data_IF_780199012267
#
_entry.id   IF_780199012267
#
_cell.length_a   1.000
_cell.length_b   1.000
_cell.length_c   1.000
_cell.angle_alpha   90.00
_cell.angle_beta   90.00
_cell.angle_gamma   90.00
#
_symmetry.space_group_name_H-M   'P 1'
#
loop_
_entity.id
_entity.type
_entity.pdbx_description
1 polymer ?
#
# COMPACT_ATOMS: atom_id res chain seq x y z
N UNK A 1 -7.97 16.09 12.14
CA UNK A 1 -7.60 14.63 11.61
C UNK A 1 -6.50 14.69 10.61
N UNK A 2 -5.98 14.43 10.45
CA UNK A 2 -4.79 14.30 8.92
C UNK A 2 -4.71 13.65 8.08
N UNK A 3 -4.85 13.23 6.80
CA UNK A 3 -4.79 12.50 6.15
C UNK A 3 -3.26 12.40 5.21
N UNK A 4 -2.84 11.24 5.31
CA UNK A 4 -1.73 10.87 4.24
C UNK A 4 -1.94 10.04 2.66
N UNK A 5 -1.62 10.25 1.81
CA UNK A 5 -1.41 9.09 0.74
C UNK A 5 -0.09 9.25 0.14
N UNK A 6 0.76 8.24 0.15
CA UNK A 6 1.92 8.10 -0.60
C UNK A 6 1.45 6.88 -1.95
N UNK A 7 2.46 7.92 -3.39
CA UNK A 7 2.37 7.39 -4.33
C UNK A 7 3.49 6.47 -4.75
N UNK A 8 3.67 5.32 -5.06
CA UNK A 8 5.02 4.66 -5.57
C UNK A 8 4.61 4.23 -6.89
N UNK A 9 5.89 4.38 -7.67
CA UNK A 9 5.70 3.45 -9.09
C UNK A 9 6.16 2.05 -9.55
N UNK A 10 5.89 1.38 -9.32
CA UNK A 10 6.65 -0.30 -9.91
C UNK A 10 6.14 -0.86 -11.37
N UNK A 11 7.80 -0.94 -11.62
CA UNK A 11 8.09 -1.35 -12.76
C UNK A 11 7.58 -2.67 -13.00
N UNK A 12 8.19 -3.60 -12.18
CA UNK A 12 7.79 -4.91 -12.07
C UNK A 12 6.58 -6.08 -11.82
N UNK A 13 6.23 -7.07 -12.61
CA UNK A 13 5.29 -7.69 -11.78
C UNK A 13 5.27 -8.53 -10.76
N UNK A 14 4.54 -7.69 -9.63
CA UNK A 14 4.40 -7.80 -8.43
C UNK A 14 3.14 -8.03 -7.77
N UNK A 15 2.87 -9.01 -7.12
CA UNK A 15 1.65 -9.14 -6.30
C UNK A 15 1.46 -8.02 -4.98
N UNK A 16 0.37 -8.08 -4.64
CA UNK A 16 -0.04 -7.09 -3.78
C UNK A 16 0.65 -7.11 -2.56
N UNK A 17 0.61 -8.45 -2.22
CA UNK A 17 1.99 -8.66 -0.85
C UNK A 17 3.19 -8.23 -1.14
N UNK A 18 3.85 -8.26 -1.95
CA UNK A 18 5.09 -7.74 -2.53
C UNK A 18 5.07 -6.42 -2.53
N UNK A 19 4.21 -5.81 -3.18
CA UNK A 19 4.14 -4.06 -3.07
C UNK A 19 3.82 -3.43 -1.68
N UNK A 20 3.44 -4.48 -1.11
CA UNK A 20 3.35 -4.06 0.61
C UNK A 20 4.37 -4.27 1.21
N UNK A 21 5.04 -4.96 1.27
CA UNK A 21 6.41 -5.46 1.97
C UNK A 21 7.44 -4.03 1.39
N UNK A 22 7.40 -4.10 0.25
CA UNK A 22 8.22 -3.05 0.03
C UNK A 22 7.87 -1.66 0.27
N UNK A 23 6.82 -1.05 0.78
CA UNK A 23 6.27 0.21 0.68
C UNK A 23 5.29 0.50 1.93
N UNK A 24 5.11 -0.65 2.36
CA UNK A 24 4.06 -0.34 3.69
C UNK A 24 5.00 0.34 4.57
N UNK A 25 6.35 -0.14 5.12
CA UNK A 25 7.07 0.38 6.16
C UNK A 25 6.81 2.04 6.20
N UNK A 26 6.87 2.28 4.76
CA UNK A 26 7.24 3.97 4.58
C UNK A 26 5.66 4.99 5.04
N UNK A 27 5.02 4.21 3.89
CA UNK A 27 3.41 4.25 4.19
C UNK A 27 3.06 4.36 6.06
N UNK A 28 3.28 3.67 6.65
CA UNK A 28 3.22 3.09 7.92
C UNK A 28 4.14 4.47 8.50
N UNK A 29 5.17 4.20 8.17
CA UNK A 29 5.50 5.93 8.93
C UNK A 29 5.02 7.30 9.26
N UNK A 30 4.28 7.13 8.32
CA UNK A 30 3.45 8.53 8.19
C UNK A 30 2.37 8.33 9.24
N UNK A 31 1.86 6.73 9.88
CA UNK A 31 0.70 7.02 10.93
C UNK A 31 0.88 7.31 12.21
N UNK A 32 1.12 8.56 12.56
CA UNK A 32 1.96 9.31 13.74
C UNK A 32 0.31 9.08 14.48
N UNK A 33 0.46 9.74 15.55
CA UNK A 33 -0.47 10.25 16.39
C UNK A 33 -1.79 11.16 16.54
N UNK A 34 -1.27 11.92 15.12
CA UNK A 34 -2.03 13.28 14.55
C UNK A 34 -2.45 12.26 13.13
N UNK A 35 -2.05 11.50 12.26
CA UNK A 35 -2.46 10.64 11.18
C UNK A 35 -3.20 9.47 11.70
N UNK A 36 -4.01 9.41 11.45
CA UNK A 36 -4.62 8.15 11.61
C UNK A 36 -5.01 7.16 10.51
N UNK A 37 -4.37 7.86 9.45
CA UNK A 37 -4.95 6.63 8.23
C UNK A 37 -3.78 7.54 7.18
N UNK A 38 -3.16 6.38 6.89
CA UNK A 38 -2.56 6.06 5.72
C UNK A 38 -2.89 5.32 4.49
N UNK A 39 -2.70 5.87 3.69
CA UNK A 39 -2.81 5.37 2.17
C UNK A 39 -1.97 4.92 1.02
N UNK A 40 -1.38 3.85 0.65
CA UNK A 40 -0.59 3.04 -0.10
C UNK A 40 -0.92 3.14 -1.42
N UNK A 41 -0.58 3.96 -2.05
CA UNK A 41 -1.25 4.18 -3.57
C UNK A 41 0.36 3.43 -4.36
N UNK A 42 -0.10 2.52 -5.06
CA UNK A 42 1.00 1.88 -6.20
C UNK A 42 0.18 2.26 -7.87
N UNK A 43 1.10 3.14 -8.61
CA UNK A 43 1.31 2.99 -9.95
C UNK A 43 1.75 1.61 -10.83
N UNK A 44 1.06 0.69 -11.06
CA UNK A 44 1.61 -0.56 -11.58
C UNK A 44 1.80 -0.20 -13.22
N UNK A 45 3.24 -0.06 -13.71
CA UNK A 45 3.36 0.04 -15.04
C UNK A 45 3.49 -1.52 -15.60
N UNK A 46 3.85 -2.29 -14.87
CA UNK A 46 3.62 -3.77 -15.34
C UNK A 46 3.01 -4.22 -16.47
N UNK A 47 2.98 -4.10 -18.15
CA UNK A 47 2.94 -4.36 -18.85
C UNK A 47 1.93 -6.39 -18.95
N UNK A 48 0.69 -5.34 -18.97
CA UNK A 48 -0.23 -7.09 -19.18
C UNK A 48 -0.45 -7.38 -19.87
N UNK A 49 -0.23 -6.81 -21.21
CA UNK A 49 -0.33 -7.21 -22.85
C UNK A 49 -2.32 -6.76 -23.00
N UNK A 50 -2.73 -5.60 -22.18
CA UNK A 50 -4.03 -5.29 -22.39
C UNK A 50 -4.87 -6.13 -21.22
N UNK A 51 -4.28 -6.89 -20.07
CA UNK A 51 -5.17 -7.35 -19.39
C UNK A 51 -5.15 -6.91 -17.78
N UNK A 52 -5.67 -5.48 -17.89
CA UNK A 52 -5.79 -4.58 -16.80
C UNK A 52 -7.17 -5.83 -16.51
N UNK A 53 -6.43 -6.28 -14.96
CA UNK A 53 -7.72 -6.57 -13.38
C UNK A 53 -8.41 -5.46 -13.30
N UNK A 54 -10.07 -6.15 -12.84
CA UNK A 54 -10.62 -5.16 -12.17
C UNK A 54 -10.51 -4.78 -11.11
N UNK A 55 -10.68 -3.27 -11.04
CA UNK A 55 -10.09 -2.19 -9.78
C UNK A 55 -10.46 -3.06 -8.18
N UNK A 56 -11.45 -3.82 -8.28
CA UNK A 56 -11.91 -3.87 -7.21
C UNK A 56 -11.04 -5.47 -6.86
N UNK A 57 -10.24 -6.21 -7.64
CA UNK A 57 -9.52 -7.20 -7.03
C UNK A 57 -7.66 -6.35 -7.11
N UNK A 58 -7.61 -4.62 -6.90
CA UNK A 58 -6.93 -4.17 -6.93
C UNK A 58 -6.72 -3.40 -5.80
N UNK A 59 -7.50 -3.25 -4.89
CA UNK A 59 -7.48 -2.48 -3.45
C UNK A 59 -8.06 -3.81 -2.49
N UNK A 60 -6.95 -3.90 -1.74
CA UNK A 60 -6.97 -4.57 -0.66
C UNK A 60 -6.57 -4.02 0.63
N UNK A 61 -7.20 -4.37 2.34
CA UNK A 61 -6.30 -3.92 3.22
C UNK A 61 -5.40 -4.97 3.57
N UNK A 62 -4.64 -4.80 4.04
CA UNK A 62 -3.50 -4.98 4.83
C UNK A 62 -3.01 -4.74 6.07
N UNK A 63 -2.94 -5.76 7.24
CA UNK A 63 -2.68 -5.91 8.76
C UNK A 63 -1.49 -6.16 9.08
N UNK A 64 -0.59 -5.51 9.58
CA UNK A 64 1.04 -5.08 9.74
C UNK A 64 1.19 -5.23 11.13
N UNK A 65 2.22 -5.79 12.13
CA UNK A 65 2.67 -5.65 13.11
C UNK A 65 4.19 -4.99 12.89
N UNK A 66 4.46 -4.19 13.27
CA UNK A 66 5.22 -3.06 12.99
C UNK A 66 6.66 -3.54 13.96
N UNK A 67 7.45 -4.20 13.41
CA UNK A 67 8.74 -4.73 14.44
C UNK A 67 8.98 -4.30 16.16
N UNK A 68 9.46 -4.52 16.95
CA UNK A 68 9.35 -3.71 17.88
C UNK A 68 7.82 -3.03 18.68
N UNK A 69 6.53 -3.14 18.02
CA UNK A 69 5.74 -2.74 18.81
C UNK A 69 4.53 -3.89 18.76
N UNK A 70 3.98 -3.69 19.94
CA UNK A 70 2.41 -4.86 19.52
C UNK A 70 1.47 -4.21 18.70
N UNK A 71 1.33 -3.12 18.25
CA UNK A 71 0.64 -1.94 17.68
C UNK A 71 0.27 -2.64 16.02
N UNK A 72 -0.44 -3.50 15.88
CA UNK A 72 -1.22 -3.30 14.36
C UNK A 72 -1.81 -2.77 13.80
N UNK A 73 -0.72 -1.98 12.58
CA UNK A 73 -1.25 -0.96 11.53
C UNK A 73 -1.95 -1.21 9.96
N UNK A 74 -3.13 -0.71 9.52
CA UNK A 74 -3.33 -0.96 8.75
C UNK A 74 -3.17 -0.16 7.52
N UNK A 75 -2.54 -1.08 6.39
CA UNK A 75 -2.30 -0.14 4.92
C UNK A 75 -3.30 -0.69 3.70
N UNK A 76 -3.52 0.09 3.51
CA UNK A 76 -4.74 0.34 2.53
C UNK A 76 -4.04 0.31 1.05
N UNK A 77 -3.51 -0.55 0.09
CA UNK A 77 -3.31 -0.72 -1.39
C UNK A 77 -4.38 -0.09 -2.03
N UNK A 78 -4.10 1.05 -2.96
CA UNK A 78 -4.51 1.31 -3.75
C UNK A 78 -3.54 1.35 -5.22
N UNK A 79 -3.54 0.43 -6.24
CA UNK A 79 -2.89 -0.01 -7.53
C UNK A 79 -3.74 0.19 -8.20
N UNK A 80 -2.97 0.68 -9.15
CA UNK A 80 -4.08 1.40 -10.52
C UNK A 80 -2.86 1.33 -11.53
#
# INVERSE_FOLDING_TARGET
MKTAAELKRSLPKRSSDQLVDEYGPQAIAYQSTNVSFAILMVLDLFDRMGAQPDIRDQISLHHRTVADSSVQKTVVLFRV
#
